data_IF_419783748450
#
_entry.id   IF_419783748450
#
_cell.length_a   1.000
_cell.length_b   1.000
_cell.length_c   1.000
_cell.angle_alpha   90.00
_cell.angle_beta   90.00
_cell.angle_gamma   90.00
#
_symmetry.space_group_name_H-M   'P 1'
#
loop_
_entity.id
_entity.type
_entity.pdbx_description
1 polymer ?
#
# COMPACT_ATOMS: atom_id res chain seq x y z
N UNK A 1 8.32 -17.32 -21.26
CA UNK A 1 8.75 -16.28 -20.03
C UNK A 1 7.98 -14.84 -20.97
N UNK A 2 7.30 -14.19 -19.78
CA UNK A 2 7.14 -12.72 -20.21
C UNK A 2 8.59 -12.13 -20.38
N UNK A 3 8.82 -10.86 -21.84
CA UNK A 3 9.87 -10.08 -21.63
C UNK A 3 9.62 -9.19 -20.95
N UNK A 4 10.65 -8.33 -20.26
CA UNK A 4 10.59 -7.46 -19.65
C UNK A 4 9.40 -5.95 -19.91
N UNK A 5 9.48 -5.39 -21.21
CA UNK A 5 8.36 -4.54 -21.82
C UNK A 5 6.83 -5.10 -21.82
N UNK A 6 6.37 -6.38 -21.97
CA UNK A 6 5.01 -6.80 -21.62
C UNK A 6 5.09 -7.27 -20.53
N UNK A 7 5.74 -7.45 -19.26
CA UNK A 7 5.29 -7.03 -18.02
C UNK A 7 5.07 -5.69 -17.37
N UNK A 8 6.19 -4.99 -18.20
CA UNK A 8 5.63 -3.20 -17.57
C UNK A 8 4.62 -2.92 -17.88
N UNK A 9 3.77 -3.81 -19.15
CA UNK A 9 2.78 -2.75 -20.28
C UNK A 9 1.38 -3.78 -19.20
N UNK A 10 1.81 -5.02 -18.71
CA UNK A 10 0.72 -5.54 -17.62
C UNK A 10 0.58 -4.77 -16.52
N UNK A 11 1.44 -4.13 -15.70
CA UNK A 11 1.42 -3.45 -14.82
C UNK A 11 0.77 -2.49 -14.83
N UNK A 12 0.96 -1.73 -15.47
CA UNK A 12 0.22 -0.42 -16.21
C UNK A 12 -1.53 -0.74 -16.70
N UNK A 13 -1.58 -2.06 -17.37
CA UNK A 13 -2.56 -2.11 -17.77
C UNK A 13 -3.54 -2.49 -16.64
N UNK A 14 -3.51 -3.13 -15.85
CA UNK A 14 -3.84 -4.06 -14.46
C UNK A 14 -4.24 -2.69 -13.39
N UNK A 15 -3.33 -1.52 -12.98
CA UNK A 15 -3.33 -0.34 -12.76
C UNK A 15 -4.34 0.56 -13.37
N UNK A 16 -4.59 1.01 -14.57
CA UNK A 16 -5.38 1.22 -15.05
C UNK A 16 -7.21 1.11 -15.18
N UNK A 17 -6.98 -0.10 -15.12
CA UNK A 17 -8.23 -0.95 -14.80
C UNK A 17 -8.61 -0.51 -13.02
N UNK A 18 -7.78 -0.57 -12.36
CA UNK A 18 -8.41 -0.42 -11.13
C UNK A 18 -8.63 0.97 -10.42
N UNK A 19 -8.15 1.77 -11.39
CA UNK A 19 -8.22 3.68 -10.73
C UNK A 19 -9.74 3.45 -11.99
N UNK A 20 -9.86 2.88 -12.76
CA UNK A 20 -11.02 3.14 -13.37
C UNK A 20 -12.40 2.65 -12.54
N UNK A 21 -11.93 1.43 -12.24
CA UNK A 21 -13.43 1.27 -11.21
C UNK A 21 -13.71 1.97 -9.53
N UNK A 22 -12.75 3.15 -9.58
CA UNK A 22 -12.90 3.99 -8.39
C UNK A 22 -13.70 4.85 -8.46
N UNK A 23 -13.89 5.61 -9.83
CA UNK A 23 -14.80 6.26 -10.34
C UNK A 23 -16.32 6.09 -10.13
N UNK A 24 -16.48 4.45 -10.70
CA UNK A 24 -18.00 3.95 -10.74
C UNK A 24 -18.00 4.27 -8.83
N UNK A 25 -17.73 3.42 -7.94
CA UNK A 25 -17.67 3.64 -6.60
C UNK A 25 -18.14 4.92 -5.33
N UNK A 26 -17.12 6.04 -6.03
CA UNK A 26 -17.55 7.17 -5.35
C UNK A 26 -18.80 7.95 -6.45
N UNK A 27 -19.77 7.89 -5.32
CA UNK A 27 -21.15 8.47 -5.61
C UNK A 27 -21.32 9.50 -4.78
N UNK A 28 -21.21 9.86 -3.45
CA UNK A 28 -21.72 10.17 -2.31
C UNK A 28 -20.49 11.67 -1.83
N UNK A 29 -21.13 12.53 -1.20
CA UNK A 29 -20.71 13.53 -0.64
C UNK A 29 -19.38 12.94 -0.06
N UNK A 30 -18.26 13.53 -0.02
CA UNK A 30 -16.80 13.30 0.65
C UNK A 30 -16.91 13.79 1.91
N UNK A 31 -17.19 12.79 3.12
CA UNK A 31 -16.74 13.15 4.43
C UNK A 31 -15.61 12.95 4.43
N UNK A 32 -14.69 13.43 6.16
CA UNK A 32 -13.47 13.17 6.53
C UNK A 32 -12.97 11.73 6.14
N UNK A 33 -13.74 11.03 6.72
CA UNK A 33 -13.94 9.32 6.34
C UNK A 33 -13.02 8.84 5.02
N UNK A 34 -14.32 9.34 3.85
CA UNK A 34 -14.14 9.19 2.33
C UNK A 34 -13.34 9.44 1.62
N UNK A 35 -13.03 11.22 2.29
CA UNK A 35 -10.82 11.79 1.96
C UNK A 35 -10.22 10.75 2.62
N UNK A 36 -10.07 9.87 3.88
CA UNK A 36 -9.19 9.69 3.78
C UNK A 36 -9.29 8.12 3.05
N UNK A 37 -9.75 7.58 3.10
CA UNK A 37 -9.81 6.26 1.60
C UNK A 37 -9.64 6.58 0.53
N UNK A 38 -9.99 7.78 -0.40
CA UNK A 38 -9.60 8.27 -1.45
C UNK A 38 -7.86 8.99 -1.46
N UNK A 39 -7.55 9.12 0.08
CA UNK A 39 -5.98 9.47 0.41
C UNK A 39 -5.04 7.55 0.33
N UNK A 40 -5.67 6.73 0.25
CA UNK A 40 -5.02 5.43 0.30
C UNK A 40 -5.14 5.24 -1.33
N UNK A 41 -6.27 5.47 -1.75
CA UNK A 41 -6.20 5.50 -3.45
C UNK A 41 -5.00 6.21 -4.26
N UNK A 42 -5.10 7.51 -3.55
CA UNK A 42 -3.85 8.64 -3.76
C UNK A 42 -2.34 7.86 -3.82
N UNK A 43 -2.21 7.54 -2.75
CA UNK A 43 -1.40 6.56 -2.54
C UNK A 43 -0.87 5.64 -3.14
N UNK A 44 -1.89 4.64 -3.32
CA UNK A 44 -1.51 3.35 -4.20
C UNK A 44 -1.37 3.72 -5.96
N UNK A 45 -2.00 4.82 -6.25
CA UNK A 45 -1.49 5.87 -7.36
C UNK A 45 0.54 6.15 -7.46
N UNK A 46 0.51 6.74 -6.35
CA UNK A 46 1.91 7.35 -6.46
C UNK A 46 2.53 6.22 -6.25
N UNK A 47 2.32 5.25 -5.23
CA UNK A 47 3.55 4.41 -5.13
C UNK A 47 3.65 3.15 -6.22
N UNK A 48 2.66 2.90 -7.14
CA UNK A 48 2.90 2.19 -8.42
C UNK A 48 3.80 2.72 -9.16
N UNK A 49 2.99 4.24 -9.60
CA UNK A 49 3.27 5.00 -10.97
C UNK A 49 5.07 5.24 -10.28
N UNK A 50 5.59 5.45 -9.73
CA UNK A 50 6.72 6.17 -8.70
C UNK A 50 7.81 4.55 -8.61
N UNK A 51 7.26 3.35 -8.36
CA UNK A 51 7.59 2.18 -8.58
C UNK A 51 7.87 2.00 -10.39
N UNK A 52 6.76 1.92 -11.21
CA UNK A 52 7.46 1.65 -12.90
C UNK A 52 8.66 2.71 -13.13
N UNK A 53 8.77 3.96 -12.84
CA UNK A 53 8.98 4.77 -13.12
C UNK A 53 10.67 4.51 -12.85
N UNK A 54 11.02 4.21 -11.61
CA UNK A 54 12.10 3.46 -10.85
C UNK A 54 12.96 2.69 -11.47
N UNK A 55 11.95 1.70 -12.05
CA UNK A 55 12.09 0.67 -12.68
C UNK A 55 12.74 0.60 -13.93
N UNK A 56 11.83 1.49 -14.57
CA UNK A 56 12.72 2.16 -15.88
C UNK A 56 13.29 3.02 -15.90
N UNK A 57 13.60 3.66 -14.99
CA UNK A 57 15.36 3.97 -14.54
C UNK A 57 16.37 3.12 -14.41
N UNK A 58 16.16 1.74 -14.10
CA UNK A 58 16.84 0.95 -13.48
C UNK A 58 17.31 1.12 -11.95
N UNK A 59 16.42 1.81 -11.25
CA UNK A 59 17.11 1.93 -10.03
C UNK A 59 16.23 0.56 -8.90
N UNK A 60 16.69 -0.10 -8.09
CA UNK A 60 16.04 -1.07 -7.27
C UNK A 60 15.99 -0.47 -6.42
N UNK A 61 17.08 0.36 -5.64
CA UNK A 61 17.05 1.33 -4.59
C UNK A 61 15.76 2.04 -4.16
N UNK A 62 15.10 2.83 -5.56
CA UNK A 62 13.93 2.95 -5.25
C UNK A 62 12.92 2.49 -5.82
N UNK A 63 12.97 1.06 -6.51
CA UNK A 63 11.70 0.78 -7.46
C UNK A 63 11.14 -0.51 -5.71
N UNK A 64 12.07 -1.45 -5.37
CA UNK A 64 11.94 -2.03 -4.13
C UNK A 64 10.98 -1.31 -2.86
N UNK A 65 11.61 -0.24 -2.27
CA UNK A 65 11.03 0.76 -0.83
C UNK A 65 10.02 1.23 -1.92
N UNK A 66 9.96 1.28 -2.61
CA UNK A 66 8.30 2.10 -3.28
C UNK A 66 7.19 0.65 -3.69
N UNK A 67 7.49 -0.36 -4.11
CA UNK A 67 6.91 -1.51 -4.18
C UNK A 67 6.58 -2.02 -2.52
N UNK A 68 7.15 -1.92 -2.10
CA UNK A 68 7.01 -2.11 -0.08
C UNK A 68 6.07 -0.97 0.39
N UNK A 69 6.34 -0.06 0.08
CA UNK A 69 5.16 0.86 0.48
C UNK A 69 3.62 0.81 -0.18
N UNK A 70 3.80 0.25 -1.09
CA UNK A 70 2.75 -0.20 -2.15
C UNK A 70 1.69 -1.32 -1.65
N UNK A 71 2.77 -2.39 -1.03
CA UNK A 71 2.21 -3.74 0.01
C UNK A 71 1.56 -2.77 1.16
N UNK A 72 2.38 -1.92 2.16
CA UNK A 72 1.53 -1.61 3.51
C UNK A 72 0.74 -0.67 3.16
N UNK A 73 0.26 -0.19 1.98
CA UNK A 73 -0.85 0.41 1.94
C UNK A 73 -2.31 -0.43 1.21
N UNK A 74 -1.74 -1.26 0.54
CA UNK A 74 -2.85 -2.90 0.58
C UNK A 74 -3.35 -3.43 1.81
N UNK A 75 -2.06 -3.75 2.47
CA UNK A 75 -2.49 -3.84 4.07
C UNK A 75 -3.04 -2.91 4.70
N UNK A 76 -3.03 -1.45 4.76
CA UNK A 76 -3.59 -0.89 5.40
C UNK A 76 -5.74 -0.78 5.27
N UNK A 77 -5.85 -0.37 3.42
CA UNK A 77 -6.82 -1.25 2.66
C UNK A 77 -7.50 -2.19 3.10
N UNK A 78 -6.72 -3.40 3.64
CA UNK A 78 -6.90 -4.43 4.01
C UNK A 78 -7.44 -4.42 5.63
N UNK A 79 -6.69 -3.64 6.38
CA UNK A 79 -7.25 -3.28 7.66
C UNK A 79 -8.58 -2.53 7.83
N UNK A 80 -9.09 -1.34 7.14
CA UNK A 80 -10.55 -1.08 6.98
C UNK A 80 -11.55 -1.46 6.20
N UNK A 81 -11.04 -2.92 5.44
CA UNK A 81 -12.06 -3.73 5.39
C UNK A 81 -12.40 -4.39 6.29
N UNK A 82 -11.72 -4.70 7.28
CA UNK A 82 -11.79 -5.98 8.49
C UNK A 82 -12.18 -5.10 9.83
N UNK A 83 -11.64 -3.48 9.57
CA UNK A 83 -12.28 -2.99 10.82
C UNK A 83 -12.81 -1.32 10.47
N UNK A 84 -13.64 -1.01 9.92
CA UNK A 84 -14.07 0.02 9.20
C UNK A 84 -14.15 0.77 10.15
N UNK A 85 -14.42 1.25 11.10
CA UNK A 85 -14.40 2.38 12.04
C UNK A 85 -13.00 2.63 12.64
N UNK A 86 -11.47 1.34 12.26
CA UNK A 86 -10.16 2.36 12.71
C UNK A 86 -9.61 2.97 11.66
N UNK A 87 -10.27 3.59 10.64
CA UNK A 87 -10.14 4.85 9.89
C UNK A 87 -9.10 5.83 10.22
N UNK A 88 -9.97 6.53 11.15
CA UNK A 88 -9.33 7.69 11.99
C UNK A 88 -8.13 7.62 12.52
N UNK A 89 -7.43 5.87 12.51
CA UNK A 89 -6.02 5.89 13.08
C UNK A 89 -5.50 5.92 11.95
N UNK A 90 -5.30 6.21 10.54
CA UNK A 90 -4.65 6.55 9.68
C UNK A 90 -4.81 8.10 9.31
N UNK A 91 -5.20 8.55 10.84
CA UNK A 91 -4.82 10.29 10.41
C UNK A 91 -3.61 10.86 10.93
N UNK A 92 -2.94 11.54 10.19
CA UNK A 92 -1.65 12.19 10.48
C UNK A 92 -2.24 12.82 12.09
N UNK A 93 -3.38 13.16 12.91
CA UNK A 93 -3.90 13.86 13.90
C UNK A 93 -4.16 12.69 15.09
N UNK A 94 -3.93 11.19 14.62
CA UNK A 94 -4.04 10.06 15.34
C UNK A 94 -2.77 10.16 16.36
N UNK A 95 -3.40 9.91 17.68
CA UNK A 95 -2.19 9.92 18.95
C UNK A 95 -0.57 8.70 18.61
N UNK A 96 0.60 8.80 19.04
CA UNK A 96 1.23 8.01 18.91
C UNK A 96 0.93 6.40 18.98
N UNK A 97 0.51 6.42 20.16
CA UNK A 97 -0.53 4.79 20.79
C UNK A 97 -1.40 4.29 20.00
N UNK A 98 -2.37 5.28 19.19
CA UNK A 98 -3.30 5.04 18.13
C UNK A 98 -2.62 4.50 16.55
N UNK A 99 -1.59 5.11 16.71
CA UNK A 99 -1.01 4.49 15.27
C UNK A 99 -0.98 2.99 14.91
N UNK A 100 -1.00 2.60 13.33
CA UNK A 100 -0.69 0.98 13.53
C UNK A 100 0.94 0.75 12.92
N UNK A 101 0.76 -0.49 13.81
CA UNK A 101 2.42 -0.90 14.26
C UNK A 101 2.48 -2.11 12.35
N UNK A 102 2.90 -1.78 11.57
CA UNK A 102 2.80 -2.32 9.91
C UNK A 102 2.98 -3.59 10.32
N UNK A 103 3.80 -4.21 11.22
CA UNK A 103 3.67 -5.71 11.34
C UNK A 103 1.94 -6.22 11.89
N UNK A 104 1.40 -5.16 12.23
CA UNK A 104 0.02 -5.76 12.79
C UNK A 104 -0.90 -5.51 11.37
N UNK A 105 -0.95 -4.72 10.48
CA UNK A 105 -1.53 -4.66 9.28
C UNK A 105 -0.86 -5.71 8.33
N UNK A 106 0.49 -6.07 8.24
CA UNK A 106 1.13 -7.16 7.53
C UNK A 106 0.13 -8.43 8.07
N UNK A 107 -0.04 -8.84 9.54
CA UNK A 107 -0.46 -10.09 9.40
C UNK A 107 -1.62 -10.25 9.84
N UNK A 108 -2.25 -8.93 9.34
CA UNK A 108 -3.78 -8.97 8.88
C UNK A 108 -3.88 -9.53 7.56
N UNK A 109 -2.70 -8.77 6.82
CA UNK A 109 -3.24 -8.88 5.23
C UNK A 109 -3.28 -10.44 4.69
N UNK A 110 -2.15 -11.07 5.59
CA UNK A 110 -1.76 -12.42 5.59
C UNK A 110 -2.61 -13.66 5.87
N UNK A 111 -3.92 -13.34 6.65
CA UNK A 111 -4.99 -13.68 6.41
C UNK A 111 -5.81 -13.84 5.46
N UNK A 112 -5.78 -12.68 4.83
CA UNK A 112 -6.60 -12.94 3.38
C UNK A 112 -6.02 -12.86 1.92
N UNK A 113 -4.83 -12.92 1.65
CA UNK A 113 -3.85 -12.86 0.90
C UNK A 113 -2.61 -13.61 1.31
N UNK A 114 -2.40 -15.38 1.23
CA UNK A 114 -1.50 -16.17 1.22
C UNK A 114 -0.48 -15.77 0.13
N UNK A 115 0.51 -15.89 0.73
CA UNK A 115 1.88 -15.49 0.25
C UNK A 115 2.24 -13.37 0.46
N UNK A 116 1.44 -13.19 0.96
CA UNK A 116 1.17 -11.54 1.11
C UNK A 116 2.28 -11.56 2.11
N UNK A 117 2.72 -12.20 3.32
CA UNK A 117 3.88 -12.28 3.95
C UNK A 117 4.87 -12.39 3.60
N UNK A 118 4.89 -13.30 2.50
CA UNK A 118 6.79 -13.38 2.20
C UNK A 118 6.94 -12.67 0.88
N UNK A 119 5.80 -11.96 0.23
CA UNK A 119 6.42 -10.91 -1.01
C UNK A 119 6.96 -9.51 0.22
N UNK A 120 6.11 -9.91 1.35
CA UNK A 120 6.15 -8.26 2.21
C UNK A 120 8.13 -8.29 2.68
N UNK A 121 8.48 -9.73 3.07
CA UNK A 121 9.41 -10.14 3.62
C UNK A 121 10.74 -9.98 2.39
N UNK A 122 10.54 -10.52 1.54
CA UNK A 122 11.58 -10.78 0.27
C UNK A 122 11.58 -8.94 0.26
N UNK A 123 10.30 -7.81 0.29
CA UNK A 123 10.55 -6.20 -0.73
C UNK A 123 11.33 -6.01 0.88
N UNK A 124 10.98 -6.56 2.06
CA UNK A 124 11.55 -5.90 3.05
C UNK A 124 13.55 -6.00 3.01
N UNK A 125 13.92 -6.95 2.25
CA UNK A 125 15.35 -7.43 2.43
C UNK A 125 16.03 -6.71 1.77
N UNK A 126 15.47 -5.83 0.47
CA UNK A 126 15.78 -5.01 -0.81
C UNK A 126 16.14 -2.83 -0.04
N UNK A 127 15.50 -3.21 1.35
CA UNK A 127 14.99 -2.02 2.17
C UNK A 127 16.19 -1.76 3.02
N UNK A 128 16.73 -2.94 3.70
CA UNK A 128 17.49 -2.54 4.38
C UNK A 128 18.65 -2.92 4.37
N UNK A 129 20.46 -2.71 4.49
CA UNK A 129 21.67 -2.73 4.59
C UNK A 129 22.27 -3.87 4.81
N UNK A 130 21.35 -5.18 5.53
CA UNK A 130 21.62 -5.86 6.01
C UNK A 130 21.67 -7.19 5.36
N UNK A 131 20.73 -7.04 3.78
CA UNK A 131 20.79 -8.60 3.34
C UNK A 131 21.06 -8.10 2.03
N UNK A 132 20.19 -8.47 0.45
CA UNK A 132 20.38 -8.76 -0.67
C UNK A 132 20.41 -7.12 -1.34
N UNK A 133 20.36 -6.27 -0.53
CA UNK A 133 20.61 -4.39 -0.99
C UNK A 133 22.33 -4.55 -1.08
N UNK A 134 23.05 -5.83 0.02
CA UNK A 134 24.48 -5.42 0.10
C UNK A 134 25.31 -5.34 -1.19
N UNK A 135 24.79 -6.43 -1.64
CA UNK A 135 25.38 -6.49 -3.01
C UNK A 135 25.28 -6.15 -4.86
N UNK A 136 24.11 -5.45 -4.08
CA UNK A 136 23.46 -4.53 -5.52
C UNK A 136 24.80 -4.00 -6.41
N UNK A 137 25.51 -3.54 -5.85
CA UNK A 137 26.27 -2.49 -6.26
C UNK A 137 27.67 -3.31 -7.01
N UNK A 138 27.36 -4.73 -6.94
CA UNK A 138 28.54 -5.55 -7.22
C UNK A 138 27.96 -6.41 -8.40
N UNK A 139 28.69 -6.73 -9.24
CA UNK A 139 28.34 -7.44 -10.44
C UNK A 139 29.54 -8.49 -10.66
N UNK A 140 29.75 -9.87 -11.09
CA UNK A 140 30.33 -10.35 -11.60
C UNK A 140 30.69 -10.59 -13.00
N UNK A 141 32.21 -10.30 -13.39
CA UNK A 141 32.47 -10.48 -14.42
C UNK A 141 32.64 -11.54 -15.53
N UNK A 142 33.11 -11.52 -16.71
CA UNK A 142 33.09 -12.69 -17.29
C UNK A 142 34.15 -13.84 -16.98
N UNK A 143 35.34 -13.19 -15.96
CA UNK A 143 36.29 -13.58 -15.63
C UNK A 143 35.91 -14.21 -14.24
N UNK A 144 35.53 -15.31 -13.88
CA UNK A 144 35.27 -15.96 -12.62
C UNK A 144 35.74 -15.47 -11.18
N UNK A 145 36.79 -14.38 -11.11
CA UNK A 145 37.59 -14.00 -10.08
C UNK A 145 37.56 -12.50 -9.92
N UNK A 146 36.75 -12.06 -10.40
CA UNK A 146 36.50 -10.52 -10.60
C UNK A 146 34.92 -9.75 -10.28
N UNK A 147 35.12 -8.90 -9.55
CA UNK A 147 33.58 -8.01 -9.80
C UNK A 147 34.08 -6.64 -9.98
N UNK A 148 32.78 -5.98 -11.00
CA UNK A 148 32.62 -4.68 -10.87
C UNK A 148 31.89 -3.84 -10.08
N UNK A 149 32.24 -3.14 -9.52
CA UNK A 149 31.40 -2.44 -8.36
C UNK A 149 30.76 -0.97 -9.38
N UNK A 150 29.34 -0.61 -8.97
CA UNK A 150 29.04 0.80 -9.64
C UNK A 150 28.07 1.65 -8.92
N UNK A 151 28.95 2.82 -8.74
CA UNK A 151 28.21 3.99 -7.95
C UNK A 151 26.77 4.46 -8.46
N UNK A 152 26.59 3.88 -9.64
CA UNK A 152 24.98 4.27 -10.51
C UNK A 152 24.09 3.31 -10.24
N UNK A 153 22.89 2.90 -9.42
CA UNK A 153 22.33 2.34 -9.60
C UNK A 153 21.53 1.59 -10.72
N UNK A 154 21.51 0.10 -10.26
CA UNK A 154 21.12 -0.78 -11.67
C UNK A 154 20.75 -2.25 -11.18
N UNK A 155 19.72 -2.87 -11.68
CA UNK A 155 19.53 -4.29 -11.27
C UNK A 155 20.28 -5.31 -11.97
N UNK A 156 20.42 -5.88 -11.02
CA UNK A 156 21.89 -7.12 -11.25
C UNK A 156 21.50 -8.08 -12.68
N UNK A 157 19.71 -8.21 -12.66
CA UNK A 157 19.36 -9.39 -13.48
C UNK A 157 18.17 -8.97 -14.10
N UNK A 158 17.68 -8.88 -15.41
CA UNK A 158 15.97 -8.40 -15.77
C UNK A 158 15.25 -8.94 -15.15
N UNK A 159 15.11 -10.60 -14.61
CA UNK A 159 14.12 -11.36 -13.62
C UNK A 159 14.02 -10.48 -12.70
N UNK A 160 14.39 -9.74 -11.94
CA UNK A 160 14.69 -8.95 -10.59
C UNK A 160 13.23 -7.98 -10.90
N UNK A 161 13.12 -7.35 -12.41
CA UNK A 161 12.72 -6.31 -12.57
C UNK A 161 11.14 -6.86 -13.06
N UNK A 162 11.41 -8.25 -13.79
CA UNK A 162 9.97 -8.78 -13.96
C UNK A 162 9.31 -9.34 -12.71
N UNK A 163 10.08 -9.48 -11.51
CA UNK A 163 9.92 -9.87 -10.32
C UNK A 163 9.20 -8.81 -10.11
N UNK A 164 9.49 -7.49 -9.85
CA UNK A 164 9.18 -6.60 -9.63
C UNK A 164 8.00 -6.09 -10.38
N UNK A 165 7.91 -6.21 -11.42
CA UNK A 165 6.43 -5.81 -12.54
C UNK A 165 5.15 -7.05 -11.60
N UNK A 166 5.44 -8.22 -11.84
CA UNK A 166 4.71 -9.18 -10.76
C UNK A 166 3.68 -8.87 -9.83
N UNK A 167 4.93 -8.36 -8.44
CA UNK A 167 4.60 -7.87 -7.42
C UNK A 167 3.79 -6.28 -7.34
N UNK A 168 3.89 -5.56 -8.29
CA UNK A 168 3.04 -4.77 -8.62
C UNK A 168 1.84 -5.00 -8.88
N UNK A 169 1.40 -6.05 -10.53
CA UNK A 169 0.58 -6.84 -10.42
C UNK A 169 -0.39 -7.53 -9.26
N UNK A 170 0.27 -8.19 -8.69
CA UNK A 170 -0.64 -8.64 -7.86
C UNK A 170 -0.90 -7.58 -6.37
N UNK A 171 0.03 -7.02 -5.77
CA UNK A 171 -0.68 -5.99 -5.21
C UNK A 171 -1.91 -4.62 -5.65
N UNK A 172 -2.02 -4.71 -7.22
CA UNK A 172 -3.14 -4.07 -7.64
C UNK A 172 -4.06 -5.12 -7.57
N UNK A 173 -4.37 -6.43 -7.62
CA UNK A 173 -5.13 -6.77 -8.02
C UNK A 173 -5.98 -7.16 -6.74
N UNK A 174 -5.25 -7.08 -5.48
CA UNK A 174 -5.43 -7.00 -3.78
C UNK A 174 -6.10 -5.40 -3.98
N UNK A 175 -5.31 -4.38 -4.16
CA UNK A 175 -6.50 -3.32 -3.81
C UNK A 175 -7.62 -3.27 -4.91
N UNK A 176 -7.78 -3.63 -5.65
CA UNK A 176 -9.37 -3.79 -6.82
C UNK A 176 -10.18 -4.69 -5.83
N UNK A 177 -9.65 -5.68 -5.45
CA UNK A 177 -10.46 -6.61 -4.88
C UNK A 177 -10.65 -5.90 -3.45
N UNK A 178 -10.46 -5.12 -2.56
CA UNK A 178 -10.52 -4.91 -1.60
C UNK A 178 -10.86 -3.52 -1.53
N UNK A 179 -11.02 -2.64 -2.39
CA UNK A 179 -11.03 -1.19 -2.41
C UNK A 179 -13.04 -0.70 -2.07
N UNK A 180 -13.59 -1.38 -3.06
CA UNK A 180 -15.38 -1.43 -3.04
C UNK A 180 -15.63 -1.78 -1.94
N UNK A 181 -15.25 -2.90 -1.25
CA UNK A 181 -15.97 -3.91 0.04
C UNK A 181 -15.22 -2.67 1.21
N UNK A 182 -14.14 -2.11 1.63
CA UNK A 182 -13.53 -1.20 2.01
C UNK A 182 -14.25 -0.03 2.30
N UNK A 183 -14.41 0.77 0.92
CA UNK A 183 -15.39 1.80 0.64
C UNK A 183 -16.94 1.87 1.32
N UNK A 184 -17.68 0.73 0.98
CA UNK A 184 -18.58 0.45 1.42
C UNK A 184 -18.77 0.52 2.60
N UNK A 185 -17.95 -0.41 3.54
CA UNK A 185 -17.78 -1.10 4.69
C UNK A 185 -18.15 0.23 5.52
N UNK A 186 -17.03 1.10 5.43
CA UNK A 186 -16.71 2.55 5.74
C UNK A 186 -18.33 2.96 5.53
N UNK A 187 -18.69 3.99 4.50
CA UNK A 187 -20.17 4.77 4.34
C UNK A 187 -20.70 4.10 4.87
N UNK A 188 -21.16 3.19 4.94
CA UNK A 188 -22.52 2.19 5.89
C UNK A 188 -22.21 2.81 7.28
N UNK A 189 -21.33 2.11 8.23
CA UNK A 189 -21.11 2.56 9.51
C UNK A 189 -21.21 3.88 9.83
N UNK A 190 -20.82 4.96 8.98
CA UNK A 190 -21.04 6.37 9.19
C UNK A 190 -22.70 6.35 9.17
N UNK A 191 -23.55 6.10 8.29
CA UNK A 191 -24.88 5.67 8.23
C UNK A 191 -25.41 5.39 8.77
N UNK A 192 -25.01 4.11 9.63
CA UNK A 192 -25.60 3.86 11.03
C UNK A 192 -25.29 4.38 12.62
N UNK A 193 -23.92 5.64 12.73
CA UNK A 193 -23.74 6.20 13.23
C UNK A 193 -24.16 7.16 13.67
N UNK A 194 -24.72 7.69 12.00
CA UNK A 194 -25.24 9.53 12.28
C UNK A 194 -26.75 9.18 13.24
N UNK A 195 -27.48 8.04 12.75
CA UNK A 195 -28.74 7.59 13.41
C UNK A 195 -28.92 7.63 14.60
N UNK A 196 -27.20 7.21 15.89
CA UNK A 196 -26.98 6.59 16.69
C UNK A 196 -26.60 7.97 17.80
N UNK A 197 -26.52 9.02 17.06
CA UNK A 197 -26.29 10.46 17.93
C UNK A 197 -26.95 10.03 18.82
N UNK A 198 -26.58 9.84 20.68
CA UNK A 198 -27.45 9.89 21.76
C UNK A 198 -27.68 11.59 21.94
N UNK A 199 -28.67 12.20 21.59
CA UNK A 199 -29.04 13.26 22.50
C UNK A 199 -28.73 13.89 23.41
N UNK A 200 -26.79 14.39 23.44
CA UNK A 200 -26.41 15.10 24.43
C UNK A 200 -27.25 15.05 25.04
N UNK A 201 -28.04 14.70 26.77
CA UNK A 201 -28.87 15.52 27.24
C UNK A 201 -27.86 16.41 27.91
N UNK A 202 -28.07 17.55 27.22
CA UNK A 202 -27.92 18.95 28.36
C UNK A 202 -28.08 18.83 29.74
N UNK A 203 -27.30 18.59 30.58
CA UNK A 203 -27.36 18.21 31.67
C UNK A 203 -28.01 19.26 32.34
N UNK A 204 -29.03 19.38 33.26
CA UNK A 204 -29.24 20.05 33.90
C UNK A 204 -28.50 20.04 35.13
N UNK A 205 -27.45 20.99 35.06
CA UNK A 205 -27.20 21.58 35.97
C UNK A 205 -27.63 23.17 36.07
N UNK A 206 -28.55 23.06 37.36
CA UNK A 206 -29.16 23.26 38.87
C UNK A 206 -27.93 24.26 38.64
N UNK A 207 -28.29 25.19 38.98
CA UNK A 207 -29.02 26.02 40.08
C UNK A 207 -29.10 25.65 41.14
N UNK A 208 -28.60 25.83 41.95
CA UNK A 208 -28.26 26.04 43.05
C UNK A 208 -26.99 26.09 44.47
N UNK A 209 -26.42 26.84 44.70
CA UNK A 209 -26.17 27.07 45.75
C UNK A 209 -24.83 27.70 46.17
N UNK A 210 -25.78 28.88 46.84
CA UNK A 210 -25.28 29.92 48.10
C UNK A 210 -24.02 30.66 47.59
#
# INVERSE_FOLDING_TARGET
MADLESAIRIARTEFAKFSRSIAVVVQRDLGIVGMGLLALVTRAQGFHDGALHALEANNPYATFPLIRCYAENAAALVWVLDHPGDIGRLSALAAQDERFAIGRLVANAAKRAPGFKDVYEQLSEFTHPVASGFTQPFRATSDESSFRWSSVPSFGADEDKITACFWLVELTEMHADVWPRAYRATMNEEAVAGLSTPVREVGKNDIERD
#
